data_IF_886885944370
#
_entry.id   IF_886885944370
#
_cell.length_a   1.000
_cell.length_b   1.000
_cell.length_c   1.000
_cell.angle_alpha   90.00
_cell.angle_beta   90.00
_cell.angle_gamma   90.00
#
_symmetry.space_group_name_H-M   'P 1'
#
loop_
_entity.id
_entity.type
_entity.pdbx_description
1 polymer ?
#
# COMPACT_ATOMS: atom_id res chain seq x y z
N UNK A 1 5.35 14.25 0.67
CA UNK A 1 4.76 12.69 0.48
C UNK A 1 5.94 12.25 -0.33
N UNK A 2 6.59 11.67 0.69
CA UNK A 2 7.96 11.22 -0.01
C UNK A 2 7.96 9.92 -0.73
N UNK A 3 7.88 9.44 -1.48
CA UNK A 3 7.72 7.91 -2.24
C UNK A 3 8.87 7.03 -2.10
N UNK A 4 9.08 6.40 -1.40
CA UNK A 4 10.45 5.70 -1.38
C UNK A 4 10.58 4.47 -2.38
N UNK A 5 11.41 4.10 -3.29
CA UNK A 5 10.87 2.70 -3.96
C UNK A 5 12.69 2.45 -4.25
N UNK A 6 12.82 1.39 -3.44
CA UNK A 6 13.88 0.51 -3.18
C UNK A 6 13.52 -0.60 -4.03
N UNK A 7 14.86 -0.86 -4.36
CA UNK A 7 15.25 -2.00 -6.00
C UNK A 7 16.35 -2.66 -5.96
N UNK A 8 15.65 -4.31 -5.44
CA UNK A 8 16.74 -5.17 -5.87
C UNK A 8 15.73 -6.62 -5.71
N UNK A 9 15.62 -6.99 -6.89
CA UNK A 9 15.56 -8.48 -7.30
C UNK A 9 14.01 -9.17 -6.86
N UNK A 10 13.42 -8.54 -6.57
CA UNK A 10 11.78 -8.69 -6.23
C UNK A 10 10.86 -7.63 -6.74
N UNK A 11 10.43 -7.55 -7.58
CA UNK A 11 9.87 -6.12 -8.55
C UNK A 11 8.91 -5.58 -7.31
N UNK A 12 9.46 -4.42 -6.98
CA UNK A 12 8.62 -3.29 -6.27
C UNK A 12 7.17 -3.69 -5.95
N UNK A 13 6.81 -3.93 -4.77
CA UNK A 13 5.69 -3.63 -4.35
C UNK A 13 4.88 -2.16 -3.75
N UNK A 14 4.25 -1.41 -4.56
CA UNK A 14 3.81 -0.10 -4.62
C UNK A 14 2.47 -0.09 -3.19
N UNK A 15 3.11 0.70 -2.17
CA UNK A 15 2.22 1.05 -1.12
C UNK A 15 1.86 2.55 -1.36
N UNK A 16 0.90 2.98 -0.19
CA UNK A 16 0.79 4.39 -0.05
C UNK A 16 0.75 5.07 1.46
N UNK A 17 1.22 5.57 1.95
CA UNK A 17 1.60 5.95 3.55
C UNK A 17 0.52 6.92 4.13
N UNK A 18 -0.09 7.43 4.94
CA UNK A 18 -1.30 8.23 5.64
C UNK A 18 -0.19 8.09 7.37
N UNK A 19 0.30 9.78 7.77
CA UNK A 19 1.37 9.88 8.87
C UNK A 19 0.72 10.71 9.63
N UNK A 20 -0.48 12.07 9.12
CA UNK A 20 -0.56 12.96 9.33
C UNK A 20 -1.32 12.48 11.15
N UNK A 21 -2.04 11.81 11.53
CA UNK A 21 -2.58 11.45 12.60
C UNK A 21 -2.01 10.12 13.30
N UNK A 22 -0.43 10.30 12.75
CA UNK A 22 0.03 9.16 13.71
C UNK A 22 0.45 9.55 15.03
N UNK A 23 0.22 9.28 16.09
CA UNK A 23 1.13 9.69 17.34
C UNK A 23 1.87 9.02 18.00
N UNK A 24 3.02 9.86 17.81
CA UNK A 24 3.98 9.26 18.69
C UNK A 24 3.83 8.80 19.74
N UNK A 25 5.06 7.74 20.75
CA UNK A 25 5.83 6.84 20.03
C UNK A 25 4.90 5.77 19.65
N UNK A 26 3.57 5.70 20.60
CA UNK A 26 2.65 3.99 21.00
C UNK A 26 1.52 3.89 19.66
N UNK A 27 1.26 4.73 18.62
CA UNK A 27 0.21 5.12 17.60
C UNK A 27 -0.15 3.68 16.82
N UNK A 28 -1.08 3.07 16.42
CA UNK A 28 -0.93 1.18 15.74
C UNK A 28 -0.47 1.81 14.57
N UNK A 29 -0.35 0.79 13.52
CA UNK A 29 -0.59 1.51 11.97
C UNK A 29 -1.74 0.75 11.28
N UNK A 30 -2.28 0.77 10.56
CA UNK A 30 -3.32 0.04 10.50
C UNK A 30 -3.18 -0.25 9.15
N UNK A 31 -2.51 -1.76 8.53
CA UNK A 31 -2.09 -2.21 7.42
C UNK A 31 -4.01 -2.63 6.44
N UNK A 32 -3.86 -1.44 5.39
CA UNK A 32 -4.79 -1.62 4.45
C UNK A 32 -4.45 -2.92 3.35
N UNK A 33 -4.93 -3.97 3.63
CA UNK A 33 -5.01 -5.10 1.64
C UNK A 33 -5.50 -4.63 1.06
N UNK A 34 -5.05 -4.26 -0.28
CA UNK A 34 -5.94 -3.58 -1.46
C UNK A 34 -6.18 -5.31 -2.34
N UNK A 35 -7.46 -4.79 -2.80
CA UNK A 35 -7.89 -6.51 -3.63
C UNK A 35 -7.31 -6.12 -4.77
N UNK A 36 -8.78 -7.16 -5.73
CA UNK A 36 -8.09 -7.13 -7.41
C UNK A 36 -8.46 -6.56 -7.98
N UNK A 37 -7.55 -4.86 -7.80
CA UNK A 37 -7.44 -3.66 -8.57
C UNK A 37 -6.04 -2.75 -8.35
N UNK A 38 -5.51 -1.74 -9.38
CA UNK A 38 -4.91 -0.97 -9.26
C UNK A 38 -4.83 -0.07 -7.73
N UNK A 39 -4.04 0.20 -7.02
CA UNK A 39 -4.20 0.94 -6.05
C UNK A 39 -3.97 2.37 -6.34
N UNK A 40 -4.97 3.50 -6.48
CA UNK A 40 -4.49 4.75 -6.53
C UNK A 40 -4.67 5.75 -4.97
N UNK A 41 -4.48 5.66 -4.40
CA UNK A 41 -4.00 5.89 -3.00
C UNK A 41 -4.64 5.57 -2.01
N UNK A 42 -4.79 6.23 -1.00
CA UNK A 42 -5.38 5.77 0.59
C UNK A 42 -7.03 6.72 0.45
N UNK A 43 -7.95 5.46 0.07
CA UNK A 43 -9.50 6.01 0.17
C UNK A 43 -9.86 6.68 1.21
N UNK A 44 -10.52 7.57 1.17
CA UNK A 44 -11.08 8.27 2.53
C UNK A 44 -12.66 7.11 3.17
N UNK A 45 -12.32 6.61 3.44
CA UNK A 45 -13.20 5.26 3.74
C UNK A 45 -13.12 5.29 5.68
N UNK A 46 -13.87 4.23 6.58
CA UNK A 46 -14.14 4.45 8.07
C UNK A 46 -12.83 4.03 8.35
N UNK A 47 -11.74 4.06 7.78
CA UNK A 47 -10.60 3.34 8.19
C UNK A 47 -9.84 5.02 8.21
N UNK A 48 -10.09 6.26 7.68
CA UNK A 48 -9.34 7.42 8.36
C UNK A 48 -10.26 8.03 9.28
N UNK A 49 -11.87 7.41 9.98
CA UNK A 49 -12.28 7.79 10.80
C UNK A 49 -11.63 7.18 12.07
N UNK A 50 -11.11 5.63 11.91
CA UNK A 50 -10.72 5.54 13.21
C UNK A 50 -8.91 5.75 13.02
N UNK A 51 -8.53 5.80 11.88
CA UNK A 51 -7.18 6.44 12.25
C UNK A 51 -6.90 7.60 13.18
N UNK A 52 -8.33 9.06 12.95
CA UNK A 52 -7.74 9.95 13.59
C UNK A 52 -8.10 9.94 15.26
N UNK A 53 -9.04 8.63 15.74
CA UNK A 53 -9.44 8.31 16.60
C UNK A 53 -8.41 7.44 17.69
N UNK A 54 -7.49 6.36 17.05
CA UNK A 54 -6.63 5.75 16.99
C UNK A 54 -5.25 6.38 17.16
N UNK A 55 -5.31 7.54 16.56
CA UNK A 55 -3.83 8.14 16.24
C UNK A 55 -3.17 7.28 15.42
N UNK A 56 -3.64 6.72 14.79
CA UNK A 56 -2.84 5.45 14.02
C UNK A 56 -2.24 6.06 12.48
N UNK A 57 -1.09 5.65 12.33
CA UNK A 57 -0.77 5.33 10.78
C UNK A 57 -1.80 4.51 9.95
N UNK A 58 -1.46 4.83 8.27
CA UNK A 58 -2.34 4.58 7.46
C UNK A 58 -1.32 4.12 6.58
N UNK A 59 -0.82 2.54 6.19
CA UNK A 59 -0.65 2.28 4.96
C UNK A 59 -1.41 1.61 3.96
N UNK A 60 -1.37 1.36 2.90
CA UNK A 60 -2.01 0.65 2.02
C UNK A 60 -1.06 0.45 0.73
N UNK A 61 -1.34 -1.20 0.74
CA UNK A 61 -0.39 -2.30 0.37
C UNK A 61 -1.43 -2.37 -1.14
N UNK A 62 -0.45 -2.33 -2.35
CA UNK A 62 -1.11 -2.83 -3.23
C UNK A 62 -0.96 -4.05 -3.71
N UNK A 63 -1.93 -5.06 -4.01
CA UNK A 63 -1.77 -6.03 -4.52
C UNK A 63 -1.05 -6.66 -5.79
N UNK A 64 -0.49 -7.74 -5.30
CA UNK A 64 0.40 -8.24 -6.46
C UNK A 64 0.03 -8.52 -7.42
N UNK A 65 0.68 -8.50 -8.80
CA UNK A 65 0.05 -8.41 -10.25
C UNK A 65 -0.87 -7.75 -11.08
N UNK A 66 -1.30 -6.63 -9.90
CA UNK A 66 -2.08 -5.15 -9.99
C UNK A 66 -1.29 -4.10 -10.02
N UNK A 67 -1.84 -2.94 -10.71
CA UNK A 67 -1.49 -1.44 -10.62
C UNK A 67 0.00 -1.67 -11.89
N UNK A 68 1.14 -1.31 -10.67
CA UNK A 68 2.17 -0.91 -10.71
C UNK A 68 2.99 -1.88 -10.23
N UNK A 69 2.31 -2.64 -9.28
CA UNK A 69 2.68 -4.08 -8.49
C UNK A 69 2.82 -5.41 -9.10
N UNK A 70 3.29 -5.40 -10.28
CA UNK A 70 3.72 -6.34 -11.20
C UNK A 70 5.15 -7.06 -11.40
N UNK A 71 5.07 -8.06 -10.76
CA UNK A 71 6.64 -8.81 -11.24
C UNK A 71 6.85 -9.35 -12.95
N UNK A 72 5.80 -9.07 -13.36
CA UNK A 72 6.18 -9.32 -15.11
C UNK A 72 5.88 -7.90 -15.96
N UNK A 73 6.19 -7.32 -17.09
CA UNK A 73 5.53 -6.66 -17.89
C UNK A 73 4.40 -6.82 -18.49
N UNK A 74 4.64 -8.56 -18.66
CA UNK A 74 3.20 -8.67 -19.24
C UNK A 74 2.80 -10.02 -18.51
N UNK A 75 1.53 -10.41 -18.15
CA UNK A 75 0.56 -11.56 -17.67
C UNK A 75 0.80 -12.76 -18.75
N UNK A 76 1.49 -13.27 -19.51
CA UNK A 76 1.49 -14.22 -20.44
C UNK A 76 1.95 -15.59 -19.65
N UNK A 77 1.66 -16.47 -20.62
CA UNK A 77 1.67 -17.85 -19.87
C UNK A 77 3.12 -18.00 -19.87
N UNK A 78 4.32 -17.82 -20.54
CA UNK A 78 5.35 -18.39 -20.10
C UNK A 78 5.98 -17.45 -18.83
N UNK A 79 5.36 -16.71 -18.36
CA UNK A 79 5.50 -15.35 -16.96
C UNK A 79 5.04 -16.20 -15.59
N UNK A 80 3.89 -17.01 -15.93
CA UNK A 80 3.03 -17.38 -15.18
C UNK A 80 3.05 -18.84 -14.72
N UNK A 81 4.60 -19.53 -15.22
CA UNK A 81 5.15 -20.55 -14.77
C UNK A 81 5.19 -21.11 -13.10
#
# INVERSE_FOLDING_TARGET
>A
MYIYVSNSFCKITRYYEFLDNFRLPDGPIFLALRGEGPCNGITKDYISVLSNQFGAAVVSLEHRYYGKSSPFESLSTPNLR
#
